data_IF_176844301455
#
_entry.id   IF_176844301455
#
_cell.length_a   1.000
_cell.length_b   1.000
_cell.length_c   1.000
_cell.angle_alpha   90.00
_cell.angle_beta   90.00
_cell.angle_gamma   90.00
#
_symmetry.space_group_name_H-M   'P 1'
#
loop_
_entity.id
_entity.type
_entity.pdbx_description
1 polymer ?
#
# COMPACT_ATOMS: atom_id res chain seq x y z
N UNK A 1 12.10 -21.95 -2.80
CA UNK A 1 11.72 -22.43 -1.78
C UNK A 1 11.62 -20.86 -1.03
N UNK A 2 10.54 -20.82 -0.16
CA UNK A 2 10.69 -19.87 0.94
C UNK A 2 11.58 -20.34 2.25
N UNK A 3 12.04 -19.54 2.26
CA UNK A 3 13.49 -20.45 3.28
C UNK A 3 12.61 -20.50 4.89
N UNK A 4 11.25 -20.33 5.01
CA UNK A 4 10.98 -20.23 6.31
C UNK A 4 9.55 -20.84 6.21
N UNK A 5 8.80 -21.63 5.09
CA UNK A 5 7.14 -22.25 5.13
C UNK A 5 7.61 -23.46 4.58
N UNK A 6 6.38 -24.25 5.18
CA UNK A 6 5.91 -25.52 4.30
C UNK A 6 4.78 -25.57 3.56
N UNK A 7 5.21 -25.52 2.24
CA UNK A 7 4.49 -25.08 1.09
C UNK A 7 3.52 -26.16 0.83
N UNK A 8 3.58 -27.57 1.78
CA UNK A 8 2.82 -29.04 1.46
C UNK A 8 2.72 -29.30 2.98
N UNK A 9 1.76 -28.70 3.71
CA UNK A 9 1.90 -28.96 5.14
C UNK A 9 1.25 -30.67 5.16
N UNK A 10 1.47 -31.73 6.16
CA UNK A 10 1.28 -32.95 6.32
C UNK A 10 -0.56 -32.91 6.95
N UNK A 11 -1.49 -33.83 6.23
CA UNK A 11 -2.38 -33.92 6.88
C UNK A 11 -2.78 -33.60 8.09
N UNK A 12 -3.56 -32.48 8.49
CA UNK A 12 -3.69 -32.14 9.77
C UNK A 12 -2.76 -31.34 10.43
N UNK A 13 -1.46 -30.43 9.79
CA UNK A 13 -1.27 -29.73 10.06
C UNK A 13 -1.96 -27.90 9.05
N UNK A 14 -1.45 -27.18 10.02
CA UNK A 14 -1.72 -26.00 9.09
C UNK A 14 -0.04 -25.17 8.65
N UNK A 15 -0.46 -24.78 7.33
CA UNK A 15 0.54 -24.02 6.97
C UNK A 15 1.11 -22.95 7.48
N UNK A 16 2.61 -23.00 7.86
CA UNK A 16 3.37 -21.92 8.52
C UNK A 16 3.22 -20.08 7.82
N UNK A 17 2.57 -20.48 6.68
CA UNK A 17 2.29 -18.69 5.73
C UNK A 17 0.83 -19.35 5.34
N UNK A 18 0.29 -18.78 5.71
CA UNK A 18 -1.62 -18.59 5.30
C UNK A 18 -1.72 -17.36 4.55
N UNK A 19 -1.13 -16.58 4.51
CA UNK A 19 -1.30 -15.26 4.30
C UNK A 19 -0.43 -14.84 2.50
N UNK A 20 -0.90 -14.74 1.45
CA UNK A 20 -0.06 -14.18 0.12
C UNK A 20 -0.59 -12.96 -0.17
N UNK A 21 0.20 -13.03 -0.94
CA UNK A 21 0.36 -11.22 -2.19
C UNK A 21 -0.08 -11.25 -3.47
N UNK A 22 -1.25 -10.96 -3.78
CA UNK A 22 -1.35 -11.07 -5.12
C UNK A 22 -1.43 -9.49 -6.07
N UNK A 23 -0.72 -9.73 -6.87
CA UNK A 23 -0.59 -8.01 -7.53
C UNK A 23 -1.23 -8.25 -8.73
N UNK A 24 -1.46 -6.87 -8.97
CA UNK A 24 -2.44 -6.66 -10.64
C UNK A 24 -2.00 -5.10 -11.00
N UNK A 25 -2.10 -4.78 -12.05
CA UNK A 25 -1.93 -3.56 -13.03
C UNK A 25 -2.78 -2.93 -14.14
N UNK A 26 -3.19 -2.27 -14.14
CA UNK A 26 -4.66 -1.94 -15.13
C UNK A 26 -3.59 -1.12 -16.17
N UNK A 27 -3.23 -1.35 -17.17
CA UNK A 27 -2.82 -0.64 -18.33
C UNK A 27 -3.82 0.19 -19.55
N UNK A 28 -5.52 -0.22 -18.72
CA UNK A 28 -6.58 0.22 -19.99
C UNK A 28 -5.90 -0.27 -21.38
N UNK A 29 -5.16 -1.47 -21.41
CA UNK A 29 -4.93 -2.32 -22.23
C UNK A 29 -6.43 -4.01 -22.36
N UNK A 30 -7.39 -3.84 -22.90
CA UNK A 30 -8.12 -4.79 -23.07
C UNK A 30 -7.04 -6.16 -23.05
N UNK A 31 -6.92 -6.96 -23.96
CA UNK A 31 -6.06 -8.46 -23.41
C UNK A 31 -5.45 -8.69 -22.17
N UNK A 32 -4.91 -7.53 -22.09
CA UNK A 32 -3.31 -7.70 -20.84
C UNK A 32 -4.38 -7.67 -19.65
N UNK A 33 -5.67 -6.31 -19.33
CA UNK A 33 -6.40 -6.51 -18.42
C UNK A 33 -7.43 -7.47 -18.39
N UNK A 34 -7.89 -8.34 -19.59
CA UNK A 34 -8.44 -9.50 -19.17
C UNK A 34 -8.16 -10.51 -18.57
N UNK A 35 -6.51 -10.41 -19.44
CA UNK A 35 -6.18 -11.75 -18.91
C UNK A 35 -5.30 -11.33 -17.48
N UNK A 36 -5.17 -10.64 -17.00
CA UNK A 36 -4.96 -10.38 -15.62
C UNK A 36 -6.41 -10.59 -13.95
N UNK A 37 -7.80 -10.39 -14.96
CA UNK A 37 -8.62 -10.64 -14.42
C UNK A 37 -8.74 -11.97 -14.19
N UNK A 38 -8.98 -13.01 -15.41
CA UNK A 38 -9.00 -14.32 -15.51
C UNK A 38 -7.77 -15.25 -14.67
N UNK A 39 -6.70 -14.46 -14.55
CA UNK A 39 -5.80 -15.18 -13.47
C UNK A 39 -5.90 -14.96 -12.19
N UNK A 40 -6.77 -13.56 -12.03
CA UNK A 40 -6.77 -13.21 -10.78
C UNK A 40 -8.10 -14.04 -10.26
N UNK A 41 -8.96 -14.76 -11.05
CA UNK A 41 -10.15 -15.82 -11.01
C UNK A 41 -9.47 -17.09 -10.40
N UNK A 42 -8.66 -17.70 -11.68
CA UNK A 42 -8.04 -19.03 -10.84
C UNK A 42 -7.74 -18.62 -9.66
N UNK A 43 -6.65 -17.90 -9.73
CA UNK A 43 -5.85 -17.69 -8.18
C UNK A 43 -7.07 -17.61 -6.34
N UNK A 44 -8.28 -16.86 -7.18
CA UNK A 44 -9.38 -16.85 -6.14
C UNK A 44 -10.02 -18.73 -5.54
N UNK A 45 -10.36 -19.02 -6.92
CA UNK A 45 -10.74 -20.34 -6.86
C UNK A 45 -9.85 -20.95 -6.07
N UNK A 46 -8.77 -21.63 -6.34
CA UNK A 46 -7.53 -21.78 -5.75
C UNK A 46 -7.48 -21.55 -4.41
N UNK A 47 -7.49 -20.54 -4.06
CA UNK A 47 -7.14 -19.94 -2.83
C UNK A 47 -8.32 -20.39 -2.12
N UNK A 48 -9.64 -20.35 -2.34
CA UNK A 48 -10.54 -20.51 -1.35
C UNK A 48 -11.16 -22.23 -1.08
N UNK A 49 -10.36 -23.06 -2.20
CA UNK A 49 -10.37 -24.67 -1.98
C UNK A 49 -9.05 -24.95 -1.17
N UNK A 50 -8.16 -24.19 -0.89
CA UNK A 50 -7.17 -24.46 0.08
C UNK A 50 -6.92 -23.71 1.31
N UNK A 51 -7.94 -22.66 1.42
CA UNK A 51 -8.23 -21.90 2.91
C UNK A 51 -6.59 -20.99 2.97
N UNK A 52 -6.37 -20.40 1.76
CA UNK A 52 -5.45 -19.65 1.49
C UNK A 52 -5.77 -18.29 1.31
N UNK A 53 -5.68 -17.03 2.80
CA UNK A 53 -5.94 -15.82 2.29
C UNK A 53 -4.41 -15.31 1.63
N UNK A 54 -5.47 -14.04 1.10
CA UNK A 54 -4.79 -13.55 0.18
C UNK A 54 -4.78 -11.70 0.49
N UNK A 55 -3.97 -10.83 0.62
CA UNK A 55 -3.94 -9.39 0.37
C UNK A 55 -3.61 -9.13 -1.20
N UNK A 56 -4.68 -7.71 -2.03
CA UNK A 56 -4.46 -7.46 -3.16
C UNK A 56 -4.04 -6.02 -3.50
N UNK A 57 -2.63 -6.42 -3.80
CA UNK A 57 -1.82 -5.11 -4.64
C UNK A 57 -1.98 -4.90 -6.02
N UNK A 58 -2.82 -3.71 -6.01
CA UNK A 58 -3.16 -2.76 -7.32
C UNK A 58 -2.27 -1.31 -7.26
N UNK A 59 -1.96 -1.76 -8.85
CA UNK A 59 -0.39 -0.56 -8.98
C UNK A 59 -1.41 0.20 -10.12
N UNK A 60 -0.75 1.67 -10.09
CA UNK A 60 -1.26 2.41 -10.95
C UNK A 60 -1.00 2.09 -12.25
N UNK A 61 -0.88 2.46 -14.03
CA UNK A 61 -0.67 2.01 -15.04
C UNK A 61 0.80 2.02 -14.92
N UNK A 62 1.54 0.99 -15.69
CA UNK A 62 3.34 1.20 -15.24
C UNK A 62 3.73 1.47 -16.90
N UNK A 63 2.88 1.79 -18.05
CA UNK A 63 3.15 2.09 -19.10
C UNK A 63 3.35 3.27 -19.32
N UNK A 64 4.42 3.82 -20.88
CA UNK A 64 4.25 5.32 -20.74
C UNK A 64 3.00 5.98 -20.95
N UNK A 65 2.06 5.73 -21.79
CA UNK A 65 0.60 6.34 -22.41
C UNK A 65 0.06 4.96 -22.26
N UNK A 66 -1.21 4.84 -21.68
CA UNK A 66 -2.10 4.15 -20.69
C UNK A 66 -3.83 4.88 -21.59
N UNK A 67 -3.64 5.90 -22.31
CA UNK A 67 -4.67 6.95 -23.09
C UNK A 67 -5.34 7.40 -21.49
N UNK A 68 -5.13 7.49 -20.84
CA UNK A 68 -5.84 7.93 -19.28
C UNK A 68 -5.07 8.98 -19.00
N UNK A 69 -6.10 9.94 -18.60
CA UNK A 69 -5.09 11.74 -18.31
C UNK A 69 -4.74 10.93 -16.60
N UNK A 70 -3.36 11.70 -16.49
CA UNK A 70 -2.54 11.53 -15.05
C UNK A 70 -3.61 11.80 -14.00
N UNK A 71 -4.57 13.18 -14.38
CA UNK A 71 -4.98 13.26 -12.92
C UNK A 71 -6.70 12.58 -12.79
N UNK A 72 -6.65 11.63 -13.92
CA UNK A 72 -8.47 10.45 -13.76
C UNK A 72 -7.65 9.16 -13.10
N UNK A 73 -6.04 8.80 -13.16
CA UNK A 73 -5.43 7.95 -12.77
C UNK A 73 -6.12 6.90 -11.73
N UNK A 74 -6.55 7.88 -10.57
CA UNK A 74 -7.23 7.48 -9.66
C UNK A 74 -8.42 7.04 -9.60
N UNK A 75 -9.48 7.44 -10.30
CA UNK A 75 -10.57 7.29 -10.73
C UNK A 75 -10.53 6.21 -11.75
N UNK A 76 -9.96 5.79 -12.42
CA UNK A 76 -9.50 4.78 -13.33
C UNK A 76 -9.43 3.24 -12.48
N UNK A 77 -8.15 3.44 -10.98
CA UNK A 77 -8.47 2.64 -10.83
C UNK A 77 -9.12 1.87 -9.75
N UNK A 78 -9.97 3.06 -9.01
CA UNK A 78 -11.28 2.65 -8.15
C UNK A 78 -11.55 1.83 -9.07
N UNK A 79 -12.01 2.74 -10.21
CA UNK A 79 -13.02 1.73 -10.78
C UNK A 79 -13.13 0.07 -11.61
N UNK A 80 -11.69 -0.06 -11.88
CA UNK A 80 -11.42 -1.61 -11.87
C UNK A 80 -11.44 -2.70 -10.58
N UNK A 81 -10.89 -1.65 -9.61
CA UNK A 81 -11.03 -2.30 -8.14
C UNK A 81 -12.41 -2.84 -8.21
N UNK A 82 -13.36 -2.13 -8.12
CA UNK A 82 -15.10 -1.95 -7.59
C UNK A 82 -15.39 -3.29 -8.95
N UNK A 83 -14.69 -2.96 -10.07
CA UNK A 83 -15.11 -3.86 -11.49
C UNK A 83 -14.61 -5.35 -10.32
N UNK A 84 -13.88 -5.40 -10.41
CA UNK A 84 -12.66 -6.47 -10.20
C UNK A 84 -13.13 -7.94 -8.83
N UNK A 85 -13.50 -6.67 -8.22
CA UNK A 85 -14.53 -7.38 -6.82
C UNK A 85 -15.86 -7.76 -6.62
N UNK A 86 -16.54 -6.80 -7.83
CA UNK A 86 -18.25 -7.00 -8.17
C UNK A 86 -18.49 -8.30 -7.94
N UNK A 87 -19.20 -8.75 -7.37
CA UNK A 87 -20.11 -9.96 -7.75
C UNK A 87 -19.13 -11.65 -6.99
N UNK A 88 -17.89 -10.77 -6.31
CA UNK A 88 -16.91 -11.44 -5.66
C UNK A 88 -17.69 -11.98 -4.19
N UNK A 89 -17.82 -13.24 -3.43
CA UNK A 89 -18.51 -14.01 -1.96
C UNK A 89 -17.44 -13.11 -1.30
N UNK A 90 -18.25 -12.59 -0.25
CA UNK A 90 -17.47 -12.29 1.34
C UNK A 90 -16.32 -13.04 1.55
N UNK A 91 -16.54 -14.42 1.39
CA UNK A 91 -15.55 -15.29 2.16
C UNK A 91 -14.47 -15.32 1.13
N UNK A 92 -14.51 -15.30 -0.21
CA UNK A 92 -13.85 -14.84 -0.97
C UNK A 92 -13.01 -13.67 -1.35
N UNK A 93 -12.93 -12.90 -1.05
CA UNK A 93 -12.73 -11.14 -1.38
C UNK A 93 -10.56 -11.28 -0.04
N UNK A 94 -9.89 -10.34 -0.75
CA UNK A 94 -8.98 -10.05 -0.39
C UNK A 94 -9.19 -9.40 0.97
N UNK A 95 -7.89 -9.73 1.97
CA UNK A 95 -8.13 -9.61 3.32
C UNK A 95 -7.92 -7.93 3.67
N UNK A 96 -7.23 -7.43 2.80
CA UNK A 96 -7.19 -6.23 2.48
C UNK A 96 -6.42 -5.24 1.24
N UNK A 97 -6.71 -3.91 0.80
CA UNK A 97 -6.39 -3.73 -0.40
C UNK A 97 -4.62 -3.09 -0.06
N UNK A 98 -3.78 -3.15 -0.58
CA UNK A 98 -2.41 -2.34 -1.13
C UNK A 98 -2.37 -1.28 -2.46
N UNK A 99 -2.98 -0.38 -2.06
CA UNK A 99 -2.69 0.68 -3.37
C UNK A 99 -1.98 1.74 -3.31
N UNK A 100 -1.90 2.20 -4.42
CA UNK A 100 -0.94 3.51 -3.93
C UNK A 100 -2.00 4.84 -3.78
N UNK A 101 -1.69 5.59 -3.50
CA UNK A 101 -2.60 7.05 -2.71
C UNK A 101 -2.35 7.86 -3.54
N UNK A 102 -3.76 7.83 -4.81
CA UNK A 102 -4.11 8.86 -5.70
C UNK A 102 -5.04 10.03 -5.22
N UNK A 103 -4.95 10.40 -3.91
CA UNK A 103 -5.28 11.60 -3.17
C UNK A 103 -6.37 11.08 -2.70
N UNK A 104 -7.28 12.23 -1.69
CA UNK A 104 -8.13 12.21 -1.14
C UNK A 104 -9.28 11.74 -1.43
N UNK A 105 -9.89 12.55 -2.41
CA UNK A 105 -10.70 12.08 -2.95
C UNK A 105 -11.08 10.48 -4.19
N UNK A 106 -9.82 9.89 -4.40
CA UNK A 106 -9.75 8.65 -4.95
C UNK A 106 -9.74 7.44 -3.66
N UNK A 107 -9.53 7.84 -2.40
CA UNK A 107 -8.96 7.38 -1.34
C UNK A 107 -10.54 7.23 -0.87
N UNK A 108 -11.29 8.09 -0.53
CA UNK A 108 -12.43 8.60 0.17
C UNK A 108 -13.95 7.65 -0.47
N UNK A 109 -13.61 7.98 -2.29
CA UNK A 109 -14.75 7.43 -3.04
C UNK A 109 -14.56 5.51 -2.74
N UNK A 110 -13.60 4.98 -2.67
CA UNK A 110 -13.24 3.82 -2.58
C UNK A 110 -13.50 2.67 -1.55
N UNK A 111 -12.98 3.86 -0.12
CA UNK A 111 -13.72 3.35 1.13
C UNK A 111 -15.17 3.74 0.96
N UNK A 112 -15.63 4.63 0.63
CA UNK A 112 -17.21 4.47 1.15
C UNK A 112 -18.01 3.59 0.20
N UNK A 113 -16.96 2.70 -1.22
CA UNK A 113 -18.33 2.04 -2.20
C UNK A 113 -18.15 0.91 -1.61
N UNK A 114 -17.26 0.36 -1.22
CA UNK A 114 -17.10 -1.23 -0.31
C UNK A 114 -16.59 -1.66 1.24
N UNK A 115 -17.29 -0.51 2.03
CA UNK A 115 -17.34 -0.66 3.69
C UNK A 115 -16.49 -1.79 3.98
N UNK A 116 -16.87 -3.05 3.20
CA UNK A 116 -16.15 -4.42 4.24
C UNK A 116 -15.35 -4.75 3.27
N UNK A 117 -14.44 -4.47 2.96
CA UNK A 117 -12.51 -4.85 2.44
C UNK A 117 -12.01 -3.15 2.81
N UNK A 118 -11.10 -3.76 3.54
CA UNK A 118 -10.32 -2.80 4.30
C UNK A 118 -9.24 -2.15 2.95
N UNK A 119 -9.06 -1.23 2.97
CA UNK A 119 -8.16 -0.31 2.13
C UNK A 119 -6.99 0.01 2.80
N UNK A 120 -5.98 -0.57 2.23
CA UNK A 120 -4.59 0.00 2.73
C UNK A 120 -3.69 0.88 1.28
N UNK A 121 -2.50 1.11 2.10
CA UNK A 121 -1.51 1.69 1.17
C UNK A 121 -0.27 1.59 0.95
N UNK A 122 0.64 1.17 -0.35
CA UNK A 122 2.17 1.12 -0.80
C UNK A 122 2.49 2.38 -0.20
N UNK A 123 3.79 2.21 0.46
CA UNK A 123 4.84 3.27 0.18
C UNK A 123 5.39 3.98 -0.73
N UNK A 124 5.78 3.03 -1.88
CA UNK A 124 6.50 3.51 -2.92
C UNK A 124 7.99 3.45 -2.67
N UNK A 125 8.43 4.51 -3.43
CA UNK A 125 9.98 4.58 -3.25
C UNK A 125 10.25 5.14 -2.03
N UNK A 126 11.93 5.56 -2.11
CA UNK A 126 12.62 6.34 -1.09
C UNK A 126 12.12 7.73 -0.91
N UNK A 127 11.76 8.11 -0.11
CA UNK A 127 11.06 9.76 -0.25
C UNK A 127 11.88 10.16 1.06
N UNK A 128 11.81 11.68 1.24
CA UNK A 128 11.62 12.61 2.10
C UNK A 128 10.97 12.23 3.01
N UNK A 129 11.40 12.66 4.74
CA UNK A 129 10.98 11.93 6.20
C UNK A 129 9.05 12.98 5.76
N UNK A 130 9.57 13.98 5.93
CA UNK A 130 8.09 14.08 5.66
C UNK A 130 6.73 13.88 4.83
N UNK A 131 7.47 13.59 3.59
CA UNK A 131 6.51 13.08 2.44
C UNK A 131 6.16 11.56 3.25
N UNK A 132 6.81 10.83 3.49
CA UNK A 132 6.31 9.65 4.87
C UNK A 132 5.59 9.93 5.74
N UNK A 133 5.56 10.49 6.53
CA UNK A 133 4.76 10.72 7.01
C UNK A 133 3.24 11.46 6.99
N UNK A 134 3.61 12.44 6.03
CA UNK A 134 2.43 13.22 5.47
C UNK A 134 1.72 11.91 4.64
N UNK A 135 2.19 10.84 3.91
CA UNK A 135 1.29 9.75 3.21
C UNK A 135 0.47 9.15 3.96
N UNK A 136 1.41 8.56 5.44
CA UNK A 136 0.45 8.10 5.99
C UNK A 136 -0.80 8.46 6.99
N UNK A 137 -0.57 9.70 7.20
CA UNK A 137 -1.53 10.52 7.89
C UNK A 137 -2.73 10.79 7.20
N UNK A 138 -2.16 11.55 5.87
CA UNK A 138 -3.23 11.65 5.48
C UNK A 138 -4.05 10.76 4.88
N UNK A 139 -3.81 9.61 4.41
CA UNK A 139 -4.17 8.42 3.97
C UNK A 139 -4.78 7.40 5.26
N UNK A 140 -4.41 7.85 6.28
CA UNK A 140 -5.36 7.51 7.30
C UNK A 140 -6.80 8.18 7.27
N UNK A 141 -6.27 9.31 7.14
CA UNK A 141 -7.44 10.28 7.17
C UNK A 141 -8.82 10.94 6.61
N UNK A 142 -8.24 9.90 5.07
CA UNK A 142 -8.93 9.68 4.21
C UNK A 142 -9.52 8.40 4.49
N UNK A 143 -9.46 7.65 5.14
CA UNK A 143 -10.23 6.37 5.22
C UNK A 143 -9.83 5.24 4.81
N UNK A 144 -8.31 5.35 5.01
CA UNK A 144 -6.81 4.35 4.80
C UNK A 144 -6.70 3.32 6.32
N UNK A 145 -6.49 1.98 6.51
CA UNK A 145 -6.60 1.21 7.61
C UNK A 145 -5.23 0.62 7.76
N UNK A 146 -4.51 0.52 6.73
CA UNK A 146 -3.24 -0.40 6.73
C UNK A 146 -2.29 0.67 5.62
N UNK A 147 -1.11 -0.05 6.21
CA UNK A 147 0.38 0.78 5.47
C UNK A 147 0.93 -0.23 5.57
N UNK A 148 1.84 -0.68 4.46
CA UNK A 148 3.32 -1.21 3.71
C UNK A 148 3.94 -0.55 3.20
N UNK A 149 4.87 -0.32 4.11
CA UNK A 149 5.90 0.78 3.63
C UNK A 149 7.27 -0.14 3.34
N UNK A 150 7.80 -0.43 2.55
CA UNK A 150 9.04 -1.04 2.71
C UNK A 150 10.59 -0.10 2.45
N UNK A 151 10.51 0.10 1.00
CA UNK A 151 11.92 1.36 0.46
C UNK A 151 12.03 2.11 1.40
N UNK A 152 11.01 3.20 2.35
CA UNK A 152 10.84 4.06 2.45
C UNK A 152 11.76 4.18 3.69
N UNK A 153 11.33 2.81 4.56
CA UNK A 153 11.92 2.58 6.09
C UNK A 153 13.30 2.39 5.66
N UNK A 154 13.25 1.40 4.50
CA UNK A 154 14.60 0.99 4.64
C UNK A 154 15.65 1.72 4.17
N UNK A 155 15.55 2.97 3.38
CA UNK A 155 15.73 4.18 2.89
C UNK A 155 16.22 5.48 4.15
N UNK A 156 15.70 5.03 5.23
CA UNK A 156 15.54 6.15 5.84
C UNK A 156 17.27 5.82 6.68
N UNK A 157 17.72 6.60 7.42
CA UNK A 157 19.50 6.92 8.12
C UNK A 157 19.13 5.90 9.39
N UNK A 158 18.05 5.46 10.28
CA UNK A 158 17.63 4.98 11.00
C UNK A 158 16.25 4.45 11.10
N UNK A 159 15.61 3.12 10.26
CA UNK A 159 14.73 2.41 10.11
C UNK A 159 13.86 2.27 11.09
N UNK A 160 14.96 1.63 12.47
CA UNK A 160 14.17 1.62 13.76
C UNK A 160 13.20 3.38 14.28
N UNK A 161 13.89 4.06 14.20
CA UNK A 161 13.73 5.42 15.04
C UNK A 161 12.51 6.22 13.90
N UNK A 162 13.07 5.94 12.70
CA UNK A 162 11.88 6.64 11.44
C UNK A 162 10.01 5.67 11.77
N UNK A 163 10.48 4.47 11.85
CA UNK A 163 9.42 3.29 12.23
C UNK A 163 8.34 3.91 13.51
N UNK A 164 9.44 4.36 14.82
CA UNK A 164 8.81 4.40 16.00
C UNK A 164 7.83 5.53 15.66
N UNK A 165 8.74 6.67 15.27
CA UNK A 165 7.99 8.02 14.72
C UNK A 165 6.64 7.85 13.69
N UNK A 166 7.12 7.08 12.69
CA UNK A 166 6.11 6.86 11.69
C UNK A 166 4.91 5.98 12.27
N UNK A 167 4.55 5.16 13.69
CA UNK A 167 4.11 4.79 14.40
C UNK A 167 3.37 5.92 15.12
N UNK A 168 4.31 6.58 15.85
CA UNK A 168 3.20 8.18 16.26
C UNK A 168 2.84 8.73 15.37
N UNK A 169 3.03 8.78 14.18
CA UNK A 169 2.39 9.30 13.29
C UNK A 169 0.99 9.24 12.77
N UNK A 170 1.15 8.07 12.26
CA UNK A 170 0.28 6.85 12.28
C UNK A 170 -0.97 6.86 13.13
N UNK A 171 -0.87 6.74 15.03
CA UNK A 171 -1.32 6.74 15.94
C UNK A 171 -2.30 8.35 15.81
N UNK A 172 -1.68 9.10 15.50
CA UNK A 172 -2.68 10.76 15.46
C UNK A 172 -1.56 11.66 17.25
N UNK A 173 -0.13 11.02 17.27
CA UNK A 173 -0.12 11.16 18.53
C UNK A 173 0.83 12.54 18.06
N UNK A 174 1.20 12.46 17.30
CA UNK A 174 2.11 14.02 16.57
C UNK A 174 1.51 14.06 15.16
N UNK A 175 1.37 15.55 14.89
CA UNK A 175 1.51 15.33 13.20
C UNK A 175 2.97 15.01 12.52
N UNK A 176 2.64 15.55 11.32
CA UNK A 176 3.87 15.00 10.49
C UNK A 176 4.98 15.71 10.11
N UNK A 177 4.70 17.28 10.33
CA UNK A 177 5.93 17.93 10.79
C UNK A 177 6.33 18.19 11.95
N UNK A 178 5.98 17.61 12.95
CA UNK A 178 6.55 17.55 14.36
C UNK A 178 7.22 16.25 14.50
N UNK A 179 6.79 15.11 13.73
CA UNK A 179 7.38 13.68 13.67
C UNK A 179 8.45 14.29 12.92
N UNK A 180 9.15 14.99 12.04
CA UNK A 180 10.10 15.04 11.10
C UNK A 180 11.00 15.65 12.03
N UNK A 181 10.68 16.47 12.83
CA UNK A 181 11.25 17.23 14.13
C UNK A 181 12.25 16.37 15.27
N UNK A 182 11.12 15.47 14.97
CA UNK A 182 11.22 14.29 16.20
C UNK A 182 12.13 13.12 15.73
N UNK A 183 12.14 12.61 14.65
CA UNK A 183 13.00 12.07 14.11
C UNK A 183 14.44 12.32 13.83
N UNK A 184 14.44 13.80 13.55
CA UNK A 184 15.90 14.32 13.14
C UNK A 184 16.72 14.67 14.41
N UNK A 185 15.74 14.80 15.85
CA UNK A 185 16.10 14.97 17.50
C UNK A 185 16.94 13.42 17.52
N UNK A 186 15.48 12.52 17.19
CA UNK A 186 16.83 11.38 17.76
C UNK A 186 18.27 10.98 16.93
N UNK A 187 17.86 11.29 15.48
CA UNK A 187 19.05 11.05 14.22
C UNK A 187 20.36 11.93 15.22
N UNK A 188 20.10 13.14 15.57
CA UNK A 188 20.97 14.10 16.66
C UNK A 188 21.98 13.12 17.88
N UNK A 189 20.64 12.70 19.11
CA UNK A 189 21.25 11.80 19.67
C UNK A 189 21.87 10.84 19.45
N UNK A 190 21.53 10.24 18.75
CA UNK A 190 22.21 8.65 17.98
C UNK A 190 23.60 9.45 17.50
N UNK A 191 23.89 10.31 17.24
CA UNK A 191 25.03 11.05 15.95
C UNK A 191 25.01 10.50 14.95
N UNK A 192 23.88 10.58 14.35
CA UNK A 192 23.57 10.02 13.01
C UNK A 192 23.34 11.20 12.18
N UNK A 193 24.18 11.99 10.80
CA UNK A 193 23.95 12.84 10.04
C UNK A 193 22.58 12.62 9.58
N UNK A 194 21.71 13.61 9.43
CA UNK A 194 20.64 13.24 8.41
C UNK A 194 21.15 13.84 7.14
N UNK A 195 20.54 12.89 5.88
CA UNK A 195 20.95 13.00 4.56
C UNK A 195 20.91 14.10 3.84
N UNK A 196 19.48 14.88 4.66
CA UNK A 196 18.87 16.00 3.57
C UNK A 196 19.51 17.30 4.61
N UNK A 197 18.93 18.29 4.76
CA UNK A 197 18.81 19.65 5.12
C UNK A 197 17.47 19.74 5.15
N UNK A 198 17.33 20.20 6.64
CA UNK A 198 15.56 20.31 7.33
C UNK A 198 14.42 20.93 5.88
N UNK A 199 14.71 21.52 5.37
CA UNK A 199 14.09 22.43 4.22
C UNK A 199 13.99 21.38 2.99
N UNK A 200 15.18 20.61 2.50
CA UNK A 200 14.92 19.48 1.61
C UNK A 200 13.99 18.39 2.03
N UNK A 201 14.07 18.16 3.25
CA UNK A 201 13.66 17.09 3.93
C UNK A 201 12.12 17.35 4.42
N UNK A 202 11.38 18.40 4.08
CA UNK A 202 9.77 18.84 4.00
C UNK A 202 9.47 19.01 2.65
N UNK A 203 10.05 18.39 1.80
CA UNK A 203 9.62 18.16 0.09
C UNK A 203 8.58 17.52 -0.07
N UNK A 204 7.35 17.88 -0.60
CA UNK A 204 6.21 16.35 -0.92
C UNK A 204 6.84 16.05 -2.35
N UNK A 205 6.87 14.39 -2.53
CA UNK A 205 7.23 13.89 -3.98
C UNK A 205 6.02 12.70 -4.34
N UNK A 206 5.32 12.48 -3.16
CA UNK A 206 4.21 11.67 -3.60
C UNK A 206 3.39 12.34 -4.77
N UNK A 207 2.81 12.18 -5.82
CA UNK A 207 1.75 12.96 -6.39
C UNK A 207 0.54 13.31 -5.44
N UNK A 208 -0.19 11.99 -5.08
CA UNK A 208 -1.49 12.14 -4.44
C UNK A 208 -1.18 12.69 -3.06
N UNK A 209 -0.09 13.78 -2.58
CA UNK A 209 0.17 14.54 -1.79
C UNK A 209 -0.23 15.72 -1.82
N UNK A 210 0.10 16.08 -3.17
CA UNK A 210 0.11 17.70 -3.81
C UNK A 210 -1.47 18.00 -4.06
#
# INVERSE_FOLDING_TARGET
EARYGTLNPASGQEPDVNLGLYSVTFNNDLDADWLSLARFKTFRVEAGQSGFRYFLEVFNPNVSDCGVPENQIGEFIIDNIARMLAGIPRASRPEFLKIAYNGPAAMEALVGYDPSVVVGILGGVTSTTYDAYKLIHDAKKHGARVALFGRRIKGAENPRAFTDTLREVADGNIGPEDGVKAYRSDLEKLGIKPARSFEDDMVLLTPGLK
#
